data_IF_184772695659
#
_entry.id   IF_184772695659
#
_cell.length_a   1.000
_cell.length_b   1.000
_cell.length_c   1.000
_cell.angle_alpha   90.00
_cell.angle_beta   90.00
_cell.angle_gamma   90.00
#
_symmetry.space_group_name_H-M   'P 1'
#
loop_
_entity.id
_entity.type
_entity.pdbx_description
1 polymer ?
#
# COMPACT_ATOMS: atom_id res chain seq x y z
N UNK A 1 34.00 -16.24 15.57
CA UNK A 1 32.98 -15.06 15.02
C UNK A 1 32.50 -15.40 13.91
N UNK A 2 31.24 -15.14 13.71
CA UNK A 2 31.03 -14.82 12.04
C UNK A 2 31.51 -13.68 11.30
N UNK A 3 31.96 -13.57 10.60
CA UNK A 3 33.07 -13.15 9.60
C UNK A 3 31.91 -11.86 9.19
N UNK A 4 32.20 -10.34 9.50
CA UNK A 4 31.29 -9.55 9.97
C UNK A 4 31.13 -9.31 8.42
N UNK A 5 32.09 -9.25 7.52
CA UNK A 5 31.95 -8.93 5.95
C UNK A 5 31.32 -10.20 5.43
N UNK A 6 30.48 -11.88 5.72
CA UNK A 6 29.68 -12.76 5.34
C UNK A 6 28.20 -11.97 6.01
N UNK A 7 28.00 -11.77 7.68
CA UNK A 7 26.88 -11.14 8.03
C UNK A 7 26.42 -9.38 7.33
N UNK A 8 27.55 -8.82 6.90
CA UNK A 8 27.34 -7.53 5.64
C UNK A 8 26.90 -8.22 4.26
N UNK A 9 27.49 -9.27 3.50
CA UNK A 9 27.05 -9.59 2.28
C UNK A 9 25.56 -10.35 2.47
N UNK A 10 25.31 -10.97 3.31
CA UNK A 10 23.58 -11.43 3.81
C UNK A 10 23.11 -10.55 3.58
N UNK A 11 22.87 -9.28 4.75
CA UNK A 11 21.92 -8.16 4.81
C UNK A 11 21.90 -7.34 3.25
N UNK A 12 22.93 -6.97 2.52
CA UNK A 12 23.05 -6.70 1.26
C UNK A 12 22.15 -7.07 -0.18
N UNK A 13 22.40 -9.24 -0.08
CA UNK A 13 21.68 -9.61 -0.74
C UNK A 13 20.41 -9.90 -0.53
N UNK A 14 19.64 -9.75 0.97
CA UNK A 14 18.41 -9.76 1.01
C UNK A 14 17.82 -8.49 0.71
N UNK A 15 18.78 -7.40 1.03
CA UNK A 15 17.92 -5.87 -0.04
C UNK A 15 17.72 -5.95 -1.32
N UNK A 16 18.88 -6.66 -1.76
CA UNK A 16 18.52 -6.60 -3.21
C UNK A 16 17.17 -7.82 -3.70
N UNK A 17 17.03 -8.42 -2.77
CA UNK A 17 15.61 -10.00 -3.25
C UNK A 17 14.78 -8.92 -2.85
N UNK A 18 14.51 -8.12 -1.74
CA UNK A 18 13.35 -7.29 -1.52
C UNK A 18 12.99 -5.96 -2.54
N UNK A 19 14.01 -5.73 -3.03
CA UNK A 19 13.91 -4.48 -4.09
C UNK A 19 13.53 -5.31 -5.50
N UNK A 20 13.83 -6.49 -5.55
CA UNK A 20 13.27 -7.34 -6.91
C UNK A 20 11.92 -7.62 -6.68
N UNK A 21 11.72 -8.16 -5.53
CA UNK A 21 10.48 -8.38 -5.18
C UNK A 21 9.15 -7.05 -5.54
N UNK A 22 9.70 -6.38 -4.51
CA UNK A 22 9.08 -4.87 -4.74
C UNK A 22 8.83 -4.00 -6.38
N UNK A 23 9.59 -4.60 -7.04
CA UNK A 23 9.94 -4.14 -8.99
C UNK A 23 8.63 -4.78 -9.18
N UNK A 24 9.21 -5.99 -9.07
CA UNK A 24 8.04 -7.40 -9.93
C UNK A 24 6.67 -7.08 -9.67
N UNK A 25 6.36 -6.40 -8.43
CA UNK A 25 4.78 -6.41 -7.58
C UNK A 25 4.42 -5.30 -7.91
N UNK A 26 5.38 -4.03 -8.40
CA UNK A 26 4.93 -2.53 -9.09
C UNK A 26 4.61 -2.72 -9.97
N UNK A 27 5.49 -3.51 -10.76
CA UNK A 27 5.15 -3.90 -12.52
C UNK A 27 3.85 -4.32 -12.57
N UNK A 28 3.56 -5.79 -11.82
CA UNK A 28 1.87 -6.22 -11.84
C UNK A 28 0.78 -5.53 -11.65
N UNK A 29 1.20 -4.81 -10.26
CA UNK A 29 0.35 -3.30 -10.19
C UNK A 29 -0.06 -2.59 -11.13
N UNK A 30 1.02 -1.95 -11.95
CA UNK A 30 0.93 -1.37 -13.66
C UNK A 30 0.29 -1.94 -14.68
N UNK A 31 0.59 -2.97 -14.45
CA UNK A 31 -0.51 -3.81 -15.63
C UNK A 31 -1.45 -4.07 -15.22
N UNK A 32 -1.86 -4.68 -14.36
CA UNK A 32 -3.20 -4.83 -13.84
C UNK A 32 -4.17 -3.60 -13.92
N UNK A 33 -3.31 -2.07 -13.94
CA UNK A 33 -4.05 -1.10 -13.67
C UNK A 33 -4.49 -0.48 -14.80
N UNK A 34 -3.15 -0.70 -16.02
CA UNK A 34 -3.48 -0.86 -17.33
C UNK A 34 -4.50 -1.44 -18.25
N UNK A 35 -4.31 -2.77 -17.85
CA UNK A 35 -5.38 -4.03 -17.97
C UNK A 35 -6.85 -3.76 -17.61
N UNK A 36 -7.20 -2.89 -16.72
CA UNK A 36 -8.05 -2.33 -15.58
C UNK A 36 -9.24 -1.30 -16.65
N UNK A 37 -8.02 -0.41 -16.90
CA UNK A 37 -8.31 0.96 -18.35
C UNK A 37 -9.26 0.35 -19.46
N UNK A 38 -8.40 -1.04 -20.26
CA UNK A 38 -8.57 -1.35 -21.01
C UNK A 38 -9.94 -2.33 -21.13
N UNK A 39 -9.91 -3.18 -20.28
CA UNK A 39 -11.12 -3.69 -19.30
C UNK A 39 -12.34 -2.82 -19.35
N UNK A 40 -12.30 -1.80 -18.96
CA UNK A 40 -13.18 -0.89 -18.66
C UNK A 40 -13.62 0.09 -19.95
N UNK A 41 -13.07 -0.35 -20.63
CA UNK A 41 -13.52 0.44 -22.51
C UNK A 41 -13.89 -0.73 -23.12
N UNK A 42 -13.65 -1.52 -23.04
CA UNK A 42 -14.09 -2.87 -23.85
C UNK A 42 -15.30 -4.30 -23.74
N UNK A 43 -15.27 -3.86 -22.02
CA UNK A 43 -15.74 -4.86 -21.63
C UNK A 43 -17.36 -4.12 -21.31
N UNK A 44 -18.49 -5.04 -20.89
CA UNK A 44 -19.47 -4.85 -20.45
C UNK A 44 -19.44 -4.95 -18.56
N UNK A 45 -18.58 -5.75 -18.22
CA UNK A 45 -17.63 -6.21 -16.84
C UNK A 45 -17.01 -4.89 -16.33
N UNK A 46 -17.28 -3.90 -15.61
CA UNK A 46 -16.05 -3.06 -14.75
C UNK A 46 -14.58 -3.81 -14.73
N UNK A 47 -13.69 -3.50 -14.56
CA UNK A 47 -12.54 -3.71 -13.23
C UNK A 47 -12.73 -2.88 -12.46
N UNK A 48 -12.95 -1.57 -12.40
CA UNK A 48 -12.98 -0.51 -11.52
C UNK A 48 -13.79 -1.11 -10.91
N UNK A 49 -13.97 -0.87 -9.75
CA UNK A 49 -14.49 -0.39 -7.78
C UNK A 49 -15.61 0.36 -8.03
N UNK A 50 -16.42 0.19 -8.01
CA UNK A 50 -17.68 1.26 -7.97
C UNK A 50 -17.03 2.36 -7.06
N UNK A 51 -17.07 2.04 -6.06
CA UNK A 51 -16.82 3.21 -4.83
C UNK A 51 -15.19 4.44 -5.24
N UNK A 52 -14.80 3.98 -6.35
CA UNK A 52 -13.89 4.82 -6.92
C UNK A 52 -14.02 5.66 -7.65
N UNK A 53 -15.58 5.68 -8.71
CA UNK A 53 -16.22 6.55 -8.85
C UNK A 53 -16.72 7.58 -7.73
N UNK A 54 -17.29 6.71 -6.51
CA UNK A 54 -17.88 7.78 -5.74
C UNK A 54 -16.45 8.81 -5.49
N UNK A 55 -15.47 8.13 -5.04
CA UNK A 55 -14.23 9.07 -4.75
C UNK A 55 -14.13 10.44 -5.63
N UNK A 56 -14.01 10.01 -6.74
CA UNK A 56 -13.02 10.67 -8.12
C UNK A 56 -14.39 11.70 -8.50
N UNK A 57 -15.71 11.52 -7.90
CA UNK A 57 -16.66 12.26 -8.31
C UNK A 57 -16.62 13.45 -7.04
N UNK A 58 -16.30 12.79 -5.71
CA UNK A 58 -16.12 13.84 -4.11
C UNK A 58 -14.90 14.54 -4.59
N UNK A 59 -13.66 14.21 -5.31
CA UNK A 59 -12.75 15.05 -5.51
C UNK A 59 -12.74 16.05 -6.39
N UNK A 60 -13.62 15.39 -7.71
CA UNK A 60 -14.10 16.64 -8.25
C UNK A 60 -15.03 18.09 -8.06
N UNK A 61 -15.82 17.39 -6.97
CA UNK A 61 -16.84 18.62 -6.18
C UNK A 61 -15.40 19.39 -5.34
N UNK A 62 -14.75 18.72 -4.96
CA UNK A 62 -13.81 19.70 -3.98
C UNK A 62 -12.86 20.28 -4.96
N UNK A 63 -12.26 19.67 -5.97
CA UNK A 63 -11.57 20.51 -6.84
C UNK A 63 -12.63 21.60 -7.38
N UNK A 64 -13.50 21.84 -8.00
CA UNK A 64 -14.66 22.54 -8.26
C UNK A 64 -15.16 23.71 -6.85
N UNK A 65 -14.15 23.45 -5.51
CA UNK A 65 -14.07 24.20 -4.27
C UNK A 65 -15.95 23.91 -3.34
N UNK A 66 -16.69 23.06 -4.24
CA UNK A 66 -17.80 22.10 -3.23
C UNK A 66 -17.36 21.22 -1.93
N UNK A 67 -18.44 20.72 -1.52
CA UNK A 67 -18.15 19.86 -0.21
C UNK A 67 -17.83 18.20 -1.01
N UNK A 68 -16.89 17.45 -0.16
CA UNK A 68 -17.01 16.14 -0.86
C UNK A 68 -18.34 15.42 -0.95
N UNK A 69 -19.21 15.96 0.01
CA UNK A 69 -20.25 15.23 0.73
C UNK A 69 -21.48 15.82 0.06
N UNK A 70 -21.14 16.70 -0.83
CA UNK A 70 -22.07 17.20 -1.86
C UNK A 70 -23.00 15.77 -2.79
N UNK A 71 -22.28 14.71 -2.61
CA UNK A 71 -22.52 13.65 -3.24
C UNK A 71 -23.27 13.27 -2.02
N UNK A 72 -24.67 12.43 -2.15
CA UNK A 72 -25.40 11.66 -1.06
C UNK A 72 -24.87 10.20 -0.21
N UNK A 73 -24.17 9.64 -1.63
CA UNK A 73 -23.59 8.36 -1.41
C UNK A 73 -22.00 8.53 -1.01
N UNK A 74 -21.53 9.48 -0.43
CA UNK A 74 -20.22 9.48 -0.14
C UNK A 74 -20.03 9.60 1.44
N UNK A 75 -19.42 8.38 2.04
CA UNK A 75 -19.25 7.63 3.10
C UNK A 75 -18.12 7.77 3.69
N UNK A 76 -17.20 8.51 2.78
CA UNK A 76 -15.55 8.17 3.56
C UNK A 76 -15.35 8.94 3.90
N UNK A 77 -14.27 9.10 4.52
CA UNK A 77 -13.41 10.36 4.93
C UNK A 77 -12.98 11.74 3.96
N UNK A 78 -13.40 12.27 4.24
CA UNK A 78 -13.11 13.74 3.72
C UNK A 78 -12.04 14.21 2.91
N UNK A 79 -10.48 13.42 3.98
CA UNK A 79 -9.01 13.66 3.75
C UNK A 79 -9.24 12.42 2.37
N UNK A 80 -9.52 11.53 1.99
CA UNK A 80 -9.67 10.70 0.91
C UNK A 80 -10.04 11.48 -0.80
N UNK A 81 -11.07 12.32 -0.46
CA UNK A 81 -11.85 12.88 -1.66
C UNK A 81 -10.08 13.85 -1.92
N UNK A 82 -9.43 15.02 -0.97
CA UNK A 82 -8.32 15.79 -0.99
C UNK A 82 -7.10 14.36 -1.67
N UNK A 83 -7.01 13.87 -0.98
CA UNK A 83 -5.85 12.68 -1.50
C UNK A 83 -5.88 12.53 -3.01
N UNK A 84 -7.18 12.67 -3.64
CA UNK A 84 -7.63 12.12 -4.95
C UNK A 84 -7.76 13.69 -5.86
N UNK A 85 -7.61 14.72 -5.64
CA UNK A 85 -7.99 15.76 -6.18
C UNK A 85 -7.44 15.81 -7.85
N UNK A 86 -6.11 14.99 -7.57
CA UNK A 86 -5.32 14.34 -9.18
C UNK A 86 -5.82 13.31 -9.95
N UNK A 87 -7.25 12.68 -9.24
CA UNK A 87 -7.53 12.18 -10.71
C UNK A 87 -8.89 13.54 -11.39
N UNK A 88 -9.16 14.23 -10.89
CA UNK A 88 -9.95 15.07 -11.69
C UNK A 88 -8.92 16.54 -12.36
N UNK A 89 -7.53 16.51 -11.62
CA UNK A 89 -6.65 17.41 -12.33
C UNK A 89 -5.90 16.93 -13.18
N UNK A 90 -5.09 15.55 -13.20
CA UNK A 90 -4.18 15.03 -13.96
C UNK A 90 -5.02 13.95 -14.72
N UNK A 91 -4.78 13.06 -13.86
CA UNK A 91 -5.33 11.61 -14.61
C UNK A 91 -6.62 11.11 -13.90
N UNK A 92 -7.34 10.14 -14.42
CA UNK A 92 -8.51 9.34 -13.61
C UNK A 92 -7.77 8.22 -13.28
N UNK A 93 -6.70 7.45 -13.25
CA UNK A 93 -6.07 6.46 -12.89
C UNK A 93 -5.04 6.75 -11.62
N UNK A 94 -4.90 8.14 -11.10
CA UNK A 94 -3.99 8.75 -9.74
C UNK A 94 -4.55 8.32 -8.60
N UNK A 95 -5.43 7.62 -8.50
CA UNK A 95 -6.20 6.97 -7.11
C UNK A 95 -5.49 5.63 -7.76
N UNK A 96 -5.80 4.86 -8.33
CA UNK A 96 -5.28 3.28 -8.58
C UNK A 96 -3.79 3.33 -8.38
N UNK A 97 -3.23 4.37 -8.35
CA UNK A 97 -1.62 4.13 -8.72
C UNK A 97 -1.25 4.83 -7.41
N UNK A 98 -1.86 5.45 -6.30
CA UNK A 98 -2.19 5.61 -5.19
C UNK A 98 -2.18 4.43 -4.05
N UNK A 99 -3.01 4.17 -4.56
CA UNK A 99 -3.56 2.50 -3.72
C UNK A 99 -2.53 1.47 -3.48
N UNK A 100 -1.98 1.14 -5.22
CA UNK A 100 -1.93 0.28 -5.17
C UNK A 100 0.13 0.50 -4.37
N UNK A 101 0.43 2.20 -4.63
CA UNK A 101 1.51 2.13 -4.01
C UNK A 101 1.61 2.10 -2.55
N UNK A 102 0.45 2.15 -1.53
CA UNK A 102 0.10 1.95 -0.33
C UNK A 102 -0.02 0.36 -0.22
N UNK A 103 -0.33 -0.68 -0.99
CA UNK A 103 -0.23 -1.68 -0.65
C UNK A 103 1.22 -2.23 -1.07
N UNK A 104 2.18 -2.13 -1.79
CA UNK A 104 3.46 -1.82 -1.82
C UNK A 104 4.25 -1.42 -0.48
N UNK A 105 3.84 -0.65 0.20
CA UNK A 105 4.28 0.05 1.47
C UNK A 105 3.32 -1.05 2.51
N UNK A 106 2.62 -1.54 2.67
CA UNK A 106 1.76 -2.97 3.86
C UNK A 106 2.94 -3.80 3.61
N UNK A 107 3.11 -4.40 2.14
CA UNK A 107 4.65 -5.67 2.12
C UNK A 107 5.76 -5.10 2.91
N UNK A 108 6.34 -3.52 2.77
CA UNK A 108 7.08 -3.49 3.56
C UNK A 108 7.17 -3.04 4.70
N UNK A 109 6.11 -2.70 5.41
CA UNK A 109 5.56 -2.99 6.77
C UNK A 109 5.43 -4.22 7.31
N UNK A 110 4.35 -5.40 6.74
CA UNK A 110 5.13 -6.80 7.28
C UNK A 110 6.30 -7.30 7.46
N UNK A 111 7.10 -6.66 6.41
CA UNK A 111 8.81 -7.29 6.69
C UNK A 111 8.94 -6.59 7.89
N UNK A 112 9.17 -5.47 8.06
CA UNK A 112 8.97 -4.60 9.37
C UNK A 112 9.01 -5.09 10.72
N UNK A 113 7.51 -5.21 10.70
CA UNK A 113 6.76 -6.24 12.17
C UNK A 113 7.65 -7.12 12.27
N UNK A 114 7.36 -8.47 11.31
CA UNK A 114 8.35 -9.54 11.30
C UNK A 114 9.89 -9.60 12.10
N UNK A 115 10.62 -8.40 11.50
CA UNK A 115 12.22 -8.23 11.28
C UNK A 115 11.92 -7.54 13.09
N UNK A 116 11.10 -6.42 13.91
CA UNK A 116 11.02 -6.37 15.30
C UNK A 116 10.11 -7.42 16.13
N UNK A 117 9.55 -8.43 15.45
CA UNK A 117 9.46 -9.62 16.05
C UNK A 117 10.47 -10.90 16.22
N UNK A 118 12.05 -10.48 15.65
CA UNK A 118 12.82 -11.17 15.46
C UNK A 118 12.72 -12.57 14.47
N UNK A 119 12.23 -12.31 13.94
CA UNK A 119 11.61 -13.64 12.48
C UNK A 119 12.60 -13.75 11.30
N UNK A 120 13.27 -14.72 11.41
CA UNK A 120 14.40 -15.11 10.43
C UNK A 120 13.98 -14.55 9.04
N UNK A 121 14.78 -13.59 8.53
CA UNK A 121 14.87 -13.14 7.06
C UNK A 121 14.12 -13.88 5.61
N UNK A 122 14.39 -15.09 6.00
CA UNK A 122 13.96 -15.95 4.49
C UNK A 122 12.41 -15.92 4.58
N UNK A 123 11.98 -16.17 6.17
CA UNK A 123 10.57 -16.31 5.98
C UNK A 123 9.82 -14.94 5.93
N UNK A 124 10.37 -14.07 6.32
CA UNK A 124 10.05 -12.64 6.47
C UNK A 124 9.60 -12.84 4.51
N UNK A 125 10.57 -12.50 3.72
CA UNK A 125 10.76 -12.47 2.71
C UNK A 125 9.55 -13.21 1.72
N UNK A 126 9.55 -14.54 2.75
CA UNK A 126 8.37 -15.33 2.14
C UNK A 126 6.63 -14.60 1.96
N UNK A 127 6.41 -14.12 3.58
CA UNK A 127 5.05 -13.41 3.80
C UNK A 127 5.03 -12.30 3.17
N UNK A 128 5.87 -11.11 2.82
CA UNK A 128 5.82 -10.51 1.48
C UNK A 128 6.10 -10.75 0.17
N UNK A 129 6.16 -12.23 -0.06
CA UNK A 129 6.29 -12.43 -1.60
C UNK A 129 4.38 -12.53 -1.26
N UNK A 130 4.22 -13.55 -0.45
CA UNK A 130 2.88 -13.82 0.03
C UNK A 130 1.49 -12.79 -0.01
N UNK A 131 2.24 -11.40 0.65
CA UNK A 131 1.14 -10.31 -0.05
C UNK A 131 0.94 -10.08 -0.99
N UNK A 132 2.49 -9.67 -1.16
CA UNK A 132 2.76 -8.75 -2.55
C UNK A 132 2.04 -9.34 -3.88
N UNK A 133 1.65 -10.53 -3.91
CA UNK A 133 1.49 -11.46 -5.15
C UNK A 133 0.01 -12.17 -5.05
N UNK A 134 -0.37 -12.14 -3.66
CA UNK A 134 -1.83 -12.41 -3.93
C UNK A 134 -2.58 -11.79 -4.55
N UNK A 135 -3.68 -12.51 -5.33
CA UNK A 135 -4.32 -12.04 -6.65
C UNK A 135 -5.74 -11.14 -5.57
N UNK A 136 -5.58 -11.54 -4.93
CA UNK A 136 -6.54 -10.68 -3.75
C UNK A 136 -6.36 -9.38 -3.43
N UNK A 137 -5.07 -9.23 -2.49
CA UNK A 137 -4.54 -8.14 -2.83
C UNK A 137 -4.61 -7.26 -3.66
N UNK A 138 -3.86 -7.48 -4.51
CA UNK A 138 -3.31 -7.02 -5.63
C UNK A 138 -4.36 -6.30 -6.58
N UNK A 139 -5.12 -7.05 -6.37
CA UNK A 139 -6.49 -6.42 -7.01
C UNK A 139 -7.19 -5.22 -6.39
N UNK A 140 -7.24 -5.35 -5.22
CA UNK A 140 -8.31 -4.50 -4.57
C UNK A 140 -7.68 -2.64 -5.08
N UNK A 141 -6.64 -2.52 -4.64
CA UNK A 141 -5.81 -1.11 -5.07
C UNK A 141 -5.73 -0.98 -6.39
N UNK A 142 -5.77 -1.95 -7.80
CA UNK A 142 -4.95 -1.60 -8.93
C UNK A 142 -7.17 -1.40 -8.95
N UNK A 143 -7.92 -1.98 -8.77
CA UNK A 143 -9.44 -1.37 -8.95
C UNK A 143 -9.89 -0.41 -8.46
N UNK A 144 -8.96 0.46 -7.21
CA UNK A 144 -9.52 1.72 -6.94
C UNK A 144 -9.63 1.52 -5.75
N UNK A 145 -10.07 0.64 -4.64
CA UNK A 145 -10.43 0.53 -3.58
C UNK A 145 -9.38 1.17 -2.56
N UNK A 146 -9.68 2.00 -1.43
CA UNK A 146 -8.66 2.69 -0.71
C UNK A 146 -8.35 1.88 0.14
N UNK A 147 -8.64 0.44 0.67
CA UNK A 147 -8.43 -0.38 1.40
C UNK A 147 -7.16 -0.55 2.07
N UNK A 148 -5.82 -0.52 1.17
CA UNK A 148 -4.27 -0.82 1.55
C UNK A 148 -4.13 0.57 2.19
N UNK A 149 -4.57 1.53 1.88
CA UNK A 149 -4.23 3.05 2.50
C UNK A 149 -4.41 2.76 4.08
N UNK A 150 -5.63 1.97 4.66
CA UNK A 150 -6.41 2.06 5.67
C UNK A 150 -5.30 0.87 6.33
N UNK A 151 -4.90 -0.07 5.59
CA UNK A 151 -3.81 -1.15 5.91
C UNK A 151 -2.75 -0.67 6.45
N UNK A 152 -2.25 0.07 5.44
CA UNK A 152 -0.90 1.02 5.83
C UNK A 152 -0.96 1.55 6.87
N UNK A 153 -1.61 2.70 7.27
CA UNK A 153 -1.83 3.23 8.28
C UNK A 153 -1.71 2.69 9.90
N UNK A 154 -2.73 1.26 9.78
CA UNK A 154 -2.86 0.31 10.41
C UNK A 154 -1.75 -0.46 10.94
N UNK A 155 -0.69 -0.61 9.97
CA UNK A 155 0.66 -1.37 10.18
C UNK A 155 1.51 -0.17 10.88
N UNK A 156 1.38 1.14 10.45
CA UNK A 156 2.32 1.71 10.43
C UNK A 156 2.32 2.31 12.15
N UNK A 157 0.96 2.58 12.66
CA UNK A 157 0.20 2.63 13.97
C UNK A 157 1.08 1.69 15.05
N UNK A 158 0.92 0.39 14.21
CA UNK A 158 1.18 -0.80 14.87
C UNK A 158 3.50 -0.88 15.19
N UNK A 159 3.60 -0.45 14.33
CA UNK A 159 5.42 -0.26 14.15
C UNK A 159 5.60 1.06 14.91
N UNK A 160 4.99 1.85 15.55
CA UNK A 160 5.14 2.97 15.88
C UNK A 160 5.34 2.82 17.60
N UNK A 161 4.03 1.70 18.00
CA UNK A 161 3.82 1.34 19.11
C UNK A 161 4.76 0.20 19.68
N UNK A 162 5.13 -0.67 18.62
CA UNK A 162 6.40 -2.02 18.86
C UNK A 162 7.73 -1.03 19.28
N UNK A 163 7.68 -0.07 18.52
CA UNK A 163 9.40 0.74 18.63
C UNK A 163 9.17 1.74 19.84
N UNK A 164 7.84 2.00 20.67
CA UNK A 164 7.62 2.83 21.87
C UNK A 164 7.76 1.69 22.63
N UNK A 165 7.53 0.61 22.55
CA UNK A 165 7.64 -0.38 23.68
C UNK A 165 9.26 -0.47 23.88
N UNK A 166 9.93 -0.92 22.65
CA UNK A 166 11.27 -1.13 22.79
C UNK A 166 12.17 0.00 23.03
N UNK A 167 11.70 1.77 23.03
CA UNK A 167 12.42 2.66 23.90
C UNK A 167 12.47 2.49 25.33
N UNK A 168 11.19 2.16 25.87
CA UNK A 168 11.08 2.18 26.97
C UNK A 168 11.96 1.03 27.75
N UNK A 169 11.36 -0.26 27.37
CA UNK A 169 12.35 -1.18 28.19
C UNK A 169 13.92 -0.88 28.03
N UNK A 170 14.93 0.00 27.22
CA UNK A 170 15.96 0.41 27.13
C UNK A 170 15.75 1.91 28.50
N UNK A 171 14.82 2.34 28.91
CA UNK A 171 15.31 3.71 29.76
C UNK A 171 14.54 3.27 30.90
N UNK A 172 13.74 1.79 31.17
CA UNK A 172 13.23 1.73 32.33
C UNK A 172 14.19 0.86 33.75
N UNK A 173 15.79 0.61 32.67
CA UNK A 173 16.31 -0.35 33.90
C UNK A 173 15.68 -1.50 33.82
N UNK A 174 14.37 -1.73 33.17
CA UNK A 174 13.48 -3.48 33.61
C UNK A 174 14.62 -4.05 32.50
N UNK A 175 16.03 -4.90 32.32
CA UNK A 175 16.71 -5.65 32.03
C UNK A 175 16.57 -7.00 32.57
#
# INVERSE_FOLDING_TARGET
MPNYQAARAAKSAMATVRWRVLAASAALRLALVAYGEWQDAHLEVRYTDVDYLVFSDAAASVAAGGSPFARATYRYSPLLAFLLLPNSLLHPAWGKLLFSAADLLVGLFIDTILELRGVQAKTRIWCVVAWLFNPFTSTIGTRGNCEPIVCAAMLWILICLMKGVEYCKQHSGMG
#
